data_IF_244723284734
#
_entry.id   IF_244723284734
#
_cell.length_a   1.000
_cell.length_b   1.000
_cell.length_c   1.000
_cell.angle_alpha   90.00
_cell.angle_beta   90.00
_cell.angle_gamma   90.00
#
_symmetry.space_group_name_H-M   'P 1'
#
loop_
_entity.id
_entity.type
_entity.pdbx_description
1 polymer ?
#
# COMPACT_ATOMS: atom_id res chain seq x y z
N UNK A 1 -6.29 6.49 14.25
CA UNK A 1 -6.01 6.26 13.01
C UNK A 1 -7.21 5.15 12.25
N UNK A 2 -7.42 5.21 11.54
CA UNK A 2 -7.88 4.19 11.07
C UNK A 2 -7.56 3.18 9.96
N UNK A 3 -7.15 1.80 10.61
CA UNK A 3 -6.82 0.60 10.04
C UNK A 3 -5.47 0.95 9.79
N UNK A 4 -4.40 0.97 10.61
CA UNK A 4 -2.70 0.95 10.68
C UNK A 4 -2.46 -0.55 10.26
N UNK A 5 -2.31 -1.14 9.37
CA UNK A 5 -1.90 -2.30 8.83
C UNK A 5 -0.59 -1.96 8.59
N UNK A 6 0.51 -0.91 8.66
CA UNK A 6 1.72 -1.17 8.73
C UNK A 6 3.02 0.31 9.52
N UNK A 7 3.50 -0.39 9.68
CA UNK A 7 5.00 0.11 10.67
C UNK A 7 6.13 -0.27 10.48
N UNK A 8 7.11 1.05 10.42
CA UNK A 8 8.34 0.71 10.64
C UNK A 8 9.08 1.86 11.53
N UNK A 9 9.93 1.41 12.07
CA UNK A 9 11.35 2.55 12.81
C UNK A 9 12.36 3.00 11.65
N UNK A 10 12.18 4.34 11.82
CA UNK A 10 13.39 5.24 11.72
C UNK A 10 13.87 6.38 12.45
N UNK A 11 14.99 5.66 12.89
CA UNK A 11 16.02 6.72 14.25
C UNK A 11 14.48 6.57 15.47
N UNK A 12 14.74 7.58 16.05
CA UNK A 12 13.41 7.42 17.09
C UNK A 12 11.90 7.96 16.32
N UNK A 13 12.12 7.66 15.56
CA UNK A 13 10.21 8.29 14.69
C UNK A 13 9.78 6.66 14.29
N UNK A 14 8.24 6.78 14.05
CA UNK A 14 7.63 5.97 13.53
C UNK A 14 7.00 6.30 12.45
N UNK A 15 7.22 5.56 11.23
CA UNK A 15 6.56 5.38 9.85
C UNK A 15 5.45 4.52 10.40
N UNK A 16 4.60 4.98 9.84
CA UNK A 16 2.95 4.25 9.74
C UNK A 16 2.23 4.33 8.46
N UNK A 17 1.58 3.54 7.76
CA UNK A 17 0.78 3.45 6.80
C UNK A 17 -0.71 2.88 7.58
N UNK A 18 -1.02 3.97 6.99
CA UNK A 18 -2.59 3.70 6.95
C UNK A 18 -3.61 3.94 6.26
N UNK A 19 -5.35 3.83 6.29
CA UNK A 19 -6.34 3.81 5.15
C UNK A 19 -5.89 5.10 4.41
N UNK A 20 -6.01 6.32 4.79
CA UNK A 20 -5.64 7.80 4.22
C UNK A 20 -3.86 7.92 3.24
N UNK A 21 -3.52 7.65 4.32
CA UNK A 21 -1.78 7.87 4.38
C UNK A 21 -1.16 7.14 4.75
N UNK A 22 0.37 7.67 4.32
CA UNK A 22 1.71 7.05 5.06
C UNK A 22 1.93 8.51 5.92
N UNK A 23 2.32 8.51 7.21
CA UNK A 23 2.63 9.60 8.11
C UNK A 23 3.57 9.15 8.72
N UNK A 24 4.81 9.95 9.31
CA UNK A 24 5.66 9.77 10.33
C UNK A 24 5.03 10.40 11.40
N UNK A 25 5.15 9.75 12.65
CA UNK A 25 4.89 9.69 14.14
C UNK A 25 6.48 9.76 14.71
N UNK A 26 6.40 11.55 15.46
CA UNK A 26 7.38 11.77 16.57
C UNK A 26 7.06 11.98 17.76
N UNK A 27 8.02 11.57 18.75
CA UNK A 27 7.79 12.07 20.30
C UNK A 27 8.71 13.07 20.32
N UNK A 28 8.39 14.03 20.24
CA UNK A 28 9.49 15.66 20.30
C UNK A 28 9.57 15.53 21.73
N UNK A 29 9.19 15.30 22.69
CA UNK A 29 9.36 15.74 24.45
C UNK A 29 9.61 14.52 25.04
N UNK A 30 9.34 13.52 24.56
CA UNK A 30 9.90 12.05 25.71
C UNK A 30 9.26 11.71 25.98
N UNK A 31 8.06 11.72 26.19
CA UNK A 31 6.68 11.28 27.42
C UNK A 31 6.28 10.22 26.73
N UNK A 32 6.99 9.49 25.72
CA UNK A 32 6.42 8.03 25.21
C UNK A 32 5.17 8.59 23.83
N UNK A 33 4.90 9.52 23.81
CA UNK A 33 3.60 9.48 22.96
C UNK A 33 4.19 10.39 21.76
N UNK A 34 3.86 10.30 21.11
CA UNK A 34 4.25 10.93 19.53
C UNK A 34 3.00 12.02 19.87
N UNK A 35 3.55 12.91 19.47
CA UNK A 35 2.94 14.42 19.54
C UNK A 35 3.04 15.46 18.13
N UNK A 36 3.79 15.17 17.43
CA UNK A 36 4.48 15.44 16.34
C UNK A 36 3.25 14.52 15.23
N UNK A 37 2.74 14.49 14.13
CA UNK A 37 2.12 13.84 12.91
C UNK A 37 2.73 14.47 11.43
N UNK A 38 3.07 13.69 10.83
CA UNK A 38 3.76 14.36 9.53
C UNK A 38 3.43 13.56 8.19
N UNK A 39 2.39 14.08 7.48
CA UNK A 39 1.94 13.72 6.40
C UNK A 39 3.14 13.00 5.48
N UNK A 40 3.32 12.19 5.31
CA UNK A 40 4.79 11.80 4.04
C UNK A 40 4.19 11.51 2.38
N UNK A 41 2.81 10.87 2.29
CA UNK A 41 2.61 10.52 1.13
C UNK A 41 0.71 10.33 1.76
N UNK A 42 -0.07 10.75 0.75
CA UNK A 42 -1.56 10.58 0.23
C UNK A 42 -1.91 10.58 -1.07
N UNK A 43 -2.97 10.41 -1.23
CA UNK A 43 -3.74 10.90 -2.73
C UNK A 43 -4.41 9.75 -3.34
N UNK A 44 -4.20 8.39 -2.74
CA UNK A 44 -4.82 6.93 -3.57
C UNK A 44 -6.56 6.98 -3.34
N UNK A 45 -7.06 7.98 -2.57
CA UNK A 45 -8.52 8.04 -2.11
C UNK A 45 -8.46 6.62 -1.35
N UNK A 46 -9.75 6.53 -0.67
CA UNK A 46 -10.12 6.01 0.40
C UNK A 46 -12.12 6.05 0.53
N UNK A 47 -12.42 4.82 1.38
CA UNK A 47 -13.73 5.25 1.41
C UNK A 47 -14.17 4.69 2.80
N UNK A 48 -14.96 4.87 4.07
CA UNK A 48 -14.78 4.26 5.01
C UNK A 48 -15.90 3.07 5.06
N UNK A 49 -15.61 2.47 4.52
CA UNK A 49 -15.53 0.77 4.18
C UNK A 49 -14.63 0.11 5.12
N UNK A 50 -14.99 -0.94 5.62
CA UNK A 50 -14.17 -1.28 6.69
C UNK A 50 -13.12 -2.28 6.17
N UNK A 51 -13.45 -2.64 4.83
CA UNK A 51 -12.03 -3.55 4.22
C UNK A 51 -10.97 -2.40 3.48
N UNK A 52 -11.44 -0.89 3.78
CA UNK A 52 -10.39 -0.69 2.51
C UNK A 52 -9.13 0.07 3.33
N UNK A 53 -8.33 -1.27 3.43
CA UNK A 53 -6.96 -1.33 3.89
C UNK A 53 -6.15 -0.86 2.71
N UNK A 54 -4.95 0.14 3.43
CA UNK A 54 -3.52 0.09 3.01
C UNK A 54 -2.57 -0.80 4.12
N UNK A 55 -1.89 -1.60 3.76
CA UNK A 55 -1.35 -2.82 4.54
C UNK A 55 0.29 -2.28 3.97
N UNK A 56 1.39 -2.75 4.77
CA UNK A 56 2.95 -2.77 4.58
C UNK A 56 3.41 -2.37 5.71
N UNK A 57 4.62 -1.73 6.04
CA UNK A 57 5.47 -1.25 4.93
C UNK A 57 6.59 -1.81 4.75
N UNK A 58 7.22 -1.26 3.71
CA UNK A 58 8.70 -1.77 3.52
C UNK A 58 9.64 -0.64 2.79
N UNK A 59 11.12 -0.17 3.22
CA UNK A 59 11.61 0.50 2.68
C UNK A 59 12.83 0.09 1.77
N UNK A 60 12.71 0.36 0.46
CA UNK A 60 14.17 -0.31 -0.10
C UNK A 60 15.70 0.62 0.29
N UNK A 61 16.51 -0.08 -0.24
CA UNK A 61 17.59 0.50 -0.20
C UNK A 61 17.82 2.01 -0.47
N UNK A 62 16.97 2.88 -1.55
CA UNK A 62 16.80 3.91 -1.82
C UNK A 62 16.06 5.09 -0.69
N UNK A 63 15.74 4.10 -0.30
CA UNK A 63 14.91 4.98 1.05
C UNK A 63 13.60 5.10 0.85
N UNK A 64 12.92 4.47 -0.48
CA UNK A 64 11.56 4.19 -1.07
C UNK A 64 10.67 3.46 -0.60
N UNK A 65 9.58 4.25 -0.02
CA UNK A 65 8.48 2.94 0.80
C UNK A 65 7.48 2.53 -0.11
N UNK A 66 7.28 1.57 0.41
CA UNK A 66 5.78 0.92 -0.55
C UNK A 66 4.86 0.26 0.35
N UNK A 67 3.75 -0.19 -0.13
CA UNK A 67 2.78 -0.18 0.26
C UNK A 67 1.20 -0.66 -0.47
N UNK A 68 0.56 -1.60 -0.21
CA UNK A 68 -0.50 -2.42 -0.87
C UNK A 68 -1.65 -2.17 -0.24
N UNK A 69 -2.51 -1.60 -1.39
CA UNK A 69 -3.87 -1.07 -1.31
C UNK A 69 -4.99 -2.38 -2.18
N UNK A 70 -6.10 -2.64 -0.69
CA UNK A 70 -6.78 -3.13 -1.13
C UNK A 70 -8.28 -3.15 -2.32
N UNK A 71 -8.02 -4.26 -2.99
CA UNK A 71 -9.09 -4.17 -4.34
C UNK A 71 -10.55 -3.83 -3.96
N UNK A 72 -10.85 -2.56 -4.92
CA UNK A 72 -12.19 -2.64 -4.67
C UNK A 72 -13.07 -3.82 -5.42
N UNK A 73 -12.58 -5.16 -5.95
CA UNK A 73 -13.57 -4.98 -6.99
C UNK A 73 -14.94 -5.72 -6.40
N UNK A 74 -15.17 -5.86 -5.29
CA UNK A 74 -16.59 -6.44 -4.85
C UNK A 74 -17.40 -5.22 -4.48
N UNK A 75 -17.00 -3.71 -3.99
CA UNK A 75 -17.36 -2.49 -3.78
C UNK A 75 -18.43 -1.66 -4.85
N UNK A 76 -19.14 -2.18 -5.47
CA UNK A 76 -19.92 -2.10 -7.28
C UNK A 76 -20.13 -0.30 -7.42
N UNK A 77 -19.93 0.27 -5.82
CA UNK A 77 -21.25 1.60 -5.83
C UNK A 77 -19.88 2.69 -5.41
N UNK A 78 -18.58 1.80 -5.34
CA UNK A 78 -17.04 3.09 -5.06
C UNK A 78 -17.11 4.23 -6.04
N UNK A 79 -16.72 5.06 -5.71
CA UNK A 79 -17.06 6.50 -7.05
C UNK A 79 -15.21 6.33 -7.58
N UNK A 80 -14.80 6.38 -8.65
CA UNK A 80 -13.37 6.81 -9.21
C UNK A 80 -12.12 7.14 -8.46
N UNK A 81 -12.82 8.35 -8.00
CA UNK A 81 -12.28 9.10 -7.06
C UNK A 81 -11.27 8.53 -5.45
N UNK A 82 -12.33 7.93 -4.83
CA UNK A 82 -12.20 7.13 -4.12
C UNK A 82 -11.94 5.75 -4.04
N UNK A 83 -11.58 5.02 -5.64
CA UNK A 83 -10.74 3.97 -5.80
C UNK A 83 -9.20 4.06 -6.69
N UNK A 84 -9.05 5.50 -6.63
CA UNK A 84 -7.83 5.35 -7.51
C UNK A 84 -6.69 4.31 -6.76
N UNK A 85 -6.13 3.81 -7.59
CA UNK A 85 -4.86 2.62 -7.76
C UNK A 85 -5.42 1.53 -5.97
N UNK A 86 -6.75 1.55 -6.27
CA UNK A 86 -6.79 -0.01 -5.29
C UNK A 86 -6.87 -1.06 -6.14
N UNK A 87 -6.17 -2.20 -5.68
CA UNK A 87 -5.51 -3.73 -5.49
C UNK A 87 -4.27 -3.32 -6.25
N UNK A 88 -3.47 -2.41 -6.02
CA UNK A 88 -2.25 -2.14 -6.44
C UNK A 88 -1.37 -2.06 -5.19
N UNK A 89 -0.12 -2.45 -5.77
CA UNK A 89 1.05 -1.97 -4.81
C UNK A 89 1.85 -0.29 -5.54
N UNK A 90 1.79 0.67 -4.38
CA UNK A 90 2.29 1.56 -4.43
C UNK A 90 4.22 1.72 -4.40
N UNK A 91 4.71 2.69 -4.57
CA UNK A 91 5.86 2.98 -4.14
C UNK A 91 5.71 4.19 -4.15
N UNK A 92 6.56 4.96 -3.15
CA UNK A 92 6.47 6.65 -2.23
C UNK A 92 7.95 6.74 -1.92
N UNK A 93 8.05 7.94 -3.22
CA UNK A 93 9.69 7.95 -3.50
C UNK A 93 9.94 9.25 -1.75
N UNK A 94 11.11 9.40 -1.59
CA UNK A 94 11.63 10.28 -0.64
C UNK A 94 11.14 11.79 -0.69
N UNK A 95 10.78 12.20 -1.59
CA UNK A 95 9.93 13.10 -2.07
C UNK A 95 8.64 13.14 -2.28
N UNK A 96 8.37 12.26 -1.73
CA UNK A 96 6.40 12.02 -1.51
C UNK A 96 5.80 11.56 -3.23
N UNK A 97 6.69 11.63 -3.92
CA UNK A 97 5.88 11.20 -5.60
C UNK A 97 5.35 9.56 -5.43
N UNK A 98 4.21 9.33 -5.34
CA UNK A 98 3.09 8.23 -5.49
C UNK A 98 3.12 7.85 -6.83
N UNK A 99 3.41 6.37 -6.57
CA UNK A 99 3.33 5.71 -8.11
C UNK A 99 3.41 4.09 -7.86
N UNK A 100 1.65 3.79 -8.25
CA UNK A 100 2.04 2.41 -8.76
C UNK A 100 2.62 1.71 -9.24
N UNK A 101 3.15 0.51 -8.41
CA UNK A 101 4.26 -0.51 -9.26
C UNK A 101 3.35 -1.76 -9.61
N UNK A 102 2.90 -2.18 -8.94
CA UNK A 102 2.60 -3.56 -8.68
C UNK A 102 0.88 -3.84 -9.24
N UNK A 103 0.42 -4.18 -10.19
CA UNK A 103 -0.95 -4.46 -10.45
C UNK A 103 -2.17 -5.88 -10.02
N UNK A 104 -3.89 -5.06 -10.25
CA UNK A 104 -4.17 -6.52 -9.82
C UNK A 104 -3.89 -7.76 -8.56
N UNK A 105 -3.60 -7.21 -7.53
CA UNK A 105 -3.42 -7.66 -6.39
C UNK A 105 -5.25 -7.47 -5.61
N UNK A 106 -5.51 -9.08 -4.58
CA UNK A 106 -6.94 -8.51 -4.16
C UNK A 106 -6.77 -7.69 -2.57
N UNK A 107 -5.69 -8.38 -2.00
CA UNK A 107 -5.79 -7.81 -0.83
C UNK A 107 -3.94 -8.00 -0.42
N UNK A 108 -3.19 -7.18 -1.05
CA UNK A 108 -2.07 -7.09 -0.24
C UNK A 108 -1.44 -7.01 1.07
N UNK A 109 -1.37 -8.03 1.83
CA UNK A 109 -1.96 -7.66 3.54
C UNK A 109 -0.41 -7.92 4.47
N UNK A 110 0.33 -8.06 3.16
CA UNK A 110 1.77 -8.08 4.17
C UNK A 110 3.00 -7.87 3.16
N UNK A 111 3.79 -7.03 3.10
CA UNK A 111 5.08 -6.97 2.65
C UNK A 111 5.96 -6.72 3.44
N UNK A 112 7.26 -8.05 2.72
CA UNK A 112 8.68 -7.86 2.94
C UNK A 112 9.52 -7.68 2.02
N UNK A 113 10.92 -7.33 2.47
CA UNK A 113 11.81 -7.25 1.47
C UNK A 113 13.17 -8.01 1.66
N UNK A 114 13.59 -8.76 0.91
CA UNK A 114 14.82 -9.40 1.00
C UNK A 114 16.04 -7.89 1.07
N UNK A 115 17.47 -8.82 1.05
CA UNK A 115 18.79 -8.11 1.22
C UNK A 115 19.18 -8.06 -0.48
N UNK A 116 18.45 -8.60 -1.42
CA UNK A 116 18.85 -7.89 -2.52
C UNK A 116 17.71 -7.03 -3.00
N UNK A 117 16.92 -6.58 -2.37
CA UNK A 117 16.35 -5.86 -2.74
C UNK A 117 14.64 -5.79 -3.35
N UNK A 118 14.61 -7.25 -3.11
CA UNK A 118 13.04 -7.97 -3.82
C UNK A 118 11.57 -7.86 -2.78
N UNK A 119 11.13 -7.11 -3.86
CA UNK A 119 9.54 -7.49 -2.50
C UNK A 119 8.85 -8.79 -2.39
N UNK A 120 8.44 -8.70 -1.66
CA UNK A 120 7.21 -10.15 -1.77
C UNK A 120 5.85 -9.52 -0.56
N UNK A 121 4.82 -10.21 -1.38
CA UNK A 121 3.88 -9.52 -1.26
C UNK A 121 2.79 -10.52 -0.90
N UNK A 122 2.34 -10.66 0.76
CA UNK A 122 1.51 -11.83 0.54
C UNK A 122 0.02 -10.98 -0.24
N UNK A 123 -0.63 -11.61 -0.76
CA UNK A 123 -2.31 -11.67 -1.04
C UNK A 123 -2.95 -12.59 -0.66
N UNK A 124 -4.21 -12.16 -0.27
CA UNK A 124 -5.39 -13.04 0.10
C UNK A 124 -6.44 -13.20 -0.49
N UNK A 125 -7.12 -14.66 -0.49
CA UNK A 125 -7.80 -15.35 -1.07
C UNK A 125 -9.27 -14.70 -0.81
N UNK A 126 -10.25 -15.07 -2.02
CA UNK A 126 -11.78 -14.51 -2.62
C UNK A 126 -11.57 -13.68 -3.72
N UNK A 127 -13.01 -14.03 -3.90
CA UNK A 127 -13.67 -13.57 -5.54
C UNK A 127 -12.84 -14.19 -6.30
N UNK A 128 -11.97 -13.53 -7.22
CA UNK A 128 -11.08 -14.37 -8.33
C UNK A 128 -9.75 -14.27 -8.14
N UNK A 129 -9.26 -14.18 -6.29
CA UNK A 129 -8.18 -15.12 -6.36
C UNK A 129 -8.28 -16.24 -5.64
N UNK A 130 -8.05 -17.64 -6.45
CA UNK A 130 -8.57 -18.72 -5.29
C UNK A 130 -7.81 -18.88 -4.55
N UNK A 131 -6.49 -18.77 -4.34
CA UNK A 131 -5.47 -19.25 -2.85
C UNK A 131 -5.05 -18.03 -2.40
N UNK A 132 -4.94 -18.46 -1.23
CA UNK A 132 -3.62 -17.20 -0.68
C UNK A 132 -2.15 -17.09 -1.53
N UNK A 133 -1.36 -15.97 -1.82
CA UNK A 133 -0.67 -15.84 -2.88
C UNK A 133 0.75 -15.30 -1.94
N UNK A 134 2.06 -15.52 -2.37
CA UNK A 134 3.08 -15.46 -2.02
C UNK A 134 3.96 -14.48 -3.30
N UNK A 135 3.68 -13.63 -3.53
CA UNK A 135 4.22 -12.96 -5.14
C UNK A 135 5.72 -12.34 -4.73
N UNK A 136 6.35 -12.34 -5.89
CA UNK A 136 7.52 -11.49 -6.00
C UNK A 136 6.97 -10.46 -7.17
N UNK A 137 7.03 -8.97 -6.27
CA UNK A 137 6.20 -7.88 -6.77
C UNK A 137 7.52 -7.35 -7.84
N UNK A 138 7.25 -7.71 -9.48
CA UNK A 138 8.11 -7.19 -10.58
C UNK A 138 6.75 -5.89 -11.10
N UNK A 139 7.64 -4.74 -11.02
CA UNK A 139 7.45 -3.65 -11.77
C UNK A 139 6.58 -3.75 -13.08
N UNK A 140 4.96 -3.19 -13.20
CA UNK A 140 4.41 -2.94 -14.33
C UNK A 140 3.40 -4.47 -14.29
N UNK A 141 3.87 -5.39 -13.51
CA UNK A 141 3.14 -7.24 -13.62
C UNK A 141 1.70 -6.75 -13.06
N UNK A 142 1.08 -7.22 -13.90
CA UNK A 142 -0.46 -8.04 -13.50
C UNK A 142 -0.60 -8.93 -12.84
N UNK A 143 -0.89 -9.01 -11.24
CA UNK A 143 -1.13 -10.36 -10.25
C UNK A 143 -2.83 -11.25 -10.64
N UNK A 144 -3.36 -10.95 -11.71
CA UNK A 144 -4.83 -11.01 -12.13
C UNK A 144 -6.21 -11.13 -11.40
N UNK A 145 -6.45 -10.32 -9.76
CA UNK A 145 -7.58 -9.62 -9.57
C UNK A 145 -8.27 -7.93 -9.80
N UNK A 146 -8.18 -7.87 -11.24
CA UNK A 146 -8.83 -6.49 -11.09
C UNK A 146 -9.44 -5.63 -10.52
N UNK A 147 -9.16 -4.31 -10.49
CA UNK A 147 -9.99 -3.22 -10.00
C UNK A 147 -10.74 -2.54 -10.67
N UNK A 148 -12.35 -1.89 -9.76
CA UNK A 148 -13.23 -1.47 -10.27
C UNK A 148 -12.73 -0.44 -11.85
N UNK A 149 -11.61 0.52 -11.37
CA UNK A 149 -11.31 1.04 -12.52
C UNK A 149 -9.98 1.19 -12.86
N UNK A 150 -9.38 -0.51 -13.20
CA UNK A 150 -8.23 -0.88 -14.07
C UNK A 150 -7.86 0.36 -14.98
N UNK A 151 -6.79 1.50 -14.87
CA UNK A 151 -6.21 2.20 -15.68
C UNK A 151 -5.70 0.92 -16.30
N UNK A 152 -6.14 1.14 -17.56
CA UNK A 152 -5.17 0.29 -19.21
C UNK A 152 -4.04 0.43 -19.38
N UNK A 153 -3.22 -0.28 -19.11
CA UNK A 153 -1.81 -0.73 -19.54
C UNK A 153 -1.41 -1.29 -20.84
N UNK A 154 -1.16 -0.86 -21.39
CA UNK A 154 -0.72 -1.94 -22.53
C UNK A 154 0.25 -2.87 -21.93
N UNK A 155 0.11 -4.41 -21.85
CA UNK A 155 0.82 -5.06 -22.28
C UNK A 155 1.90 -5.23 -22.78
N UNK A 156 3.04 -4.97 -22.52
CA UNK A 156 4.43 -5.45 -23.15
C UNK A 156 4.18 -6.93 -23.45
N UNK A 157 4.12 -7.16 -24.59
CA UNK A 157 4.09 -8.21 -25.17
C UNK A 157 5.56 -9.64 -24.91
#
# INVERSE_FOLDING_TARGET
>A
MAAPYGIIAEGDDLIVAHKPEVVRLRDTNGDGRADLRQVLASGWGYSDDYHDWTCGIVRDGRGDLYVGLGSNYSQKNRSEKTSRWRGKVLRISRGGRVEPVGHAFRYPTGLAIDAAGRIYVSDNQGVQNTFNEINHLVPGRNYGVPSRFEEKHESAA
#
